data_IF_108069479078
#
_entry.id   IF_108069479078
#
_cell.length_a   1.000
_cell.length_b   1.000
_cell.length_c   1.000
_cell.angle_alpha   90.00
_cell.angle_beta   90.00
_cell.angle_gamma   90.00
#
_symmetry.space_group_name_H-M   'P 1'
#
loop_
_entity.id
_entity.type
_entity.pdbx_description
1 polymer ?
#
# COMPACT_ATOMS: atom_id res chain seq x y z
N UNK A 1 9.81 46.80 68.54
CA UNK A 1 9.92 46.14 69.64
C UNK A 1 8.06 45.52 69.66
N UNK A 2 8.58 43.56 69.41
CA UNK A 2 7.31 43.17 68.81
C UNK A 2 6.59 42.78 70.64
N UNK A 3 5.09 42.34 70.50
CA UNK A 3 4.58 41.12 69.68
C UNK A 3 2.57 41.11 69.49
N UNK A 4 2.38 40.71 68.96
CA UNK A 4 2.20 38.60 69.30
C UNK A 4 1.49 38.09 68.36
N UNK A 5 1.73 37.12 67.77
CA UNK A 5 0.46 36.16 67.12
C UNK A 5 -1.09 35.88 67.72
N UNK A 6 -1.66 35.41 66.69
CA UNK A 6 -2.73 35.04 66.56
C UNK A 6 -3.27 33.99 65.41
N UNK A 7 -3.25 32.64 65.14
CA UNK A 7 -3.17 31.84 64.27
C UNK A 7 -5.03 31.49 65.12
N UNK A 8 -5.52 31.55 64.18
CA UNK A 8 -7.12 30.40 64.00
C UNK A 8 -7.94 30.23 62.70
N UNK A 9 -7.36 29.21 62.42
CA UNK A 9 -8.93 28.45 61.72
C UNK A 9 -9.79 29.08 60.43
N UNK A 10 -9.23 27.73 59.19
CA UNK A 10 -10.48 26.97 59.42
C UNK A 10 -9.96 26.36 57.76
N UNK A 11 -10.47 25.03 57.50
CA UNK A 11 -9.89 24.18 56.52
C UNK A 11 -10.73 24.30 54.49
N UNK A 12 -10.13 24.88 53.86
CA UNK A 12 -10.84 24.21 52.55
C UNK A 12 -10.72 22.66 52.47
N UNK A 13 -12.08 22.15 52.66
CA UNK A 13 -12.22 20.76 52.68
C UNK A 13 -11.66 19.72 50.77
N UNK A 14 -10.89 18.59 51.48
CA UNK A 14 -11.10 18.22 50.11
C UNK A 14 -12.19 17.62 49.36
N UNK A 15 -11.39 18.26 47.82
CA UNK A 15 -12.53 17.55 46.97
C UNK A 15 -11.91 17.14 46.11
N UNK A 16 -11.41 15.80 46.48
CA UNK A 16 -10.54 15.30 45.55
C UNK A 16 -11.71 14.58 44.87
N UNK A 17 -12.13 15.25 43.25
CA UNK A 17 -13.23 14.80 42.76
C UNK A 17 -12.55 13.63 41.94
N UNK A 18 -12.84 12.23 42.51
CA UNK A 18 -12.56 10.98 41.45
C UNK A 18 -13.14 11.62 40.40
N UNK A 19 -12.46 11.74 38.93
CA UNK A 19 -13.05 11.53 37.91
C UNK A 19 -13.09 10.08 37.90
N UNK A 20 -14.43 9.82 37.20
CA UNK A 20 -14.89 8.68 36.40
C UNK A 20 -13.92 8.54 35.44
N UNK A 21 -12.86 7.14 36.07
CA UNK A 21 -12.43 5.97 34.67
C UNK A 21 -13.38 6.55 33.51
N UNK A 22 -12.88 7.19 32.38
CA UNK A 22 -13.26 7.30 31.22
C UNK A 22 -13.17 5.70 30.83
N UNK A 23 -14.19 5.28 30.75
CA UNK A 23 -14.46 3.78 30.49
C UNK A 23 -14.25 4.17 28.41
N UNK A 24 -13.04 3.46 28.51
CA UNK A 24 -12.51 3.81 26.90
C UNK A 24 -13.71 2.98 25.87
N UNK A 25 -14.46 3.62 25.10
CA UNK A 25 -14.82 3.42 24.03
C UNK A 25 -13.79 2.87 23.01
N UNK A 26 -13.82 1.73 22.42
CA UNK A 26 -12.97 1.06 21.72
C UNK A 26 -13.43 2.41 20.59
N UNK A 27 -11.96 2.85 19.73
CA UNK A 27 -11.72 3.73 19.07
C UNK A 27 -12.08 3.31 17.39
N UNK A 28 -12.89 3.96 16.94
CA UNK A 28 -13.79 3.48 15.60
C UNK A 28 -12.17 2.68 15.10
N UNK A 29 -12.17 1.17 15.22
CA UNK A 29 -11.41 0.97 14.13
C UNK A 29 -11.06 1.48 12.85
N UNK A 30 -10.19 2.23 12.23
CA UNK A 30 -9.90 2.56 11.30
C UNK A 30 -9.73 1.41 9.82
N UNK A 31 -10.43 1.39 8.74
CA UNK A 31 -10.74 0.15 8.08
C UNK A 31 -8.90 0.23 7.52
N UNK A 32 -8.21 -0.65 8.26
CA UNK A 32 -6.79 -1.75 8.05
C UNK A 32 -7.29 -2.12 6.29
N UNK A 33 -6.22 -1.49 5.71
CA UNK A 33 -5.92 -2.29 3.76
C UNK A 33 -5.42 -3.88 4.08
N UNK A 34 -6.64 -5.03 3.87
CA UNK A 34 -6.27 -6.09 3.43
C UNK A 34 -5.70 -6.25 2.62
N UNK A 35 -4.64 -6.89 2.63
CA UNK A 35 -4.23 -7.35 1.67
C UNK A 35 -3.70 -9.05 1.74
N UNK A 36 -4.29 -10.01 1.16
CA UNK A 36 -3.76 -11.44 0.95
C UNK A 36 -2.17 -11.24 0.62
N UNK A 37 -1.87 -12.30 2.41
CA UNK A 37 -0.22 -12.30 2.85
C UNK A 37 0.34 -12.76 1.32
N UNK A 38 0.79 -13.76 0.25
CA UNK A 38 0.84 -13.64 -0.78
C UNK A 38 1.19 -12.99 -1.70
N UNK A 39 -0.01 -11.69 -2.22
CA UNK A 39 -0.29 -10.83 -2.74
C UNK A 39 0.66 -9.54 -2.23
N UNK A 40 1.02 -9.50 -0.78
CA UNK A 40 1.66 -8.76 -0.26
C UNK A 40 2.93 -9.17 -0.55
N UNK A 41 3.55 -10.21 -0.27
CA UNK A 41 5.09 -10.56 -0.69
C UNK A 41 5.21 -10.35 -1.88
N UNK A 42 4.05 -10.58 -3.06
CA UNK A 42 4.70 -10.20 -4.57
C UNK A 42 4.90 -8.70 -4.72
N UNK A 43 4.23 -7.84 -3.56
CA UNK A 43 3.94 -6.56 -4.11
C UNK A 43 6.02 -6.21 -3.35
N UNK A 44 5.84 -6.41 -2.06
CA UNK A 44 7.63 -6.63 -1.49
C UNK A 44 8.21 -6.88 -2.55
N UNK A 45 8.16 -8.02 -3.10
CA UNK A 45 9.43 -8.60 -3.91
C UNK A 45 9.38 -7.34 -5.19
N UNK A 46 8.75 -6.80 -6.01
CA UNK A 46 8.32 -6.04 -6.74
C UNK A 46 8.98 -4.85 -6.63
N UNK A 47 8.75 -4.02 -5.34
CA UNK A 47 8.96 -2.63 -4.98
C UNK A 47 10.74 -3.12 -4.65
N UNK A 48 11.00 -3.88 -4.48
CA UNK A 48 12.63 -3.97 -3.99
C UNK A 48 13.60 -4.35 -5.36
N UNK A 49 13.24 -4.92 -6.13
CA UNK A 49 13.47 -5.43 -7.53
C UNK A 49 13.50 -4.10 -8.34
N UNK A 50 12.74 -3.53 -8.10
CA UNK A 50 12.22 -1.93 -9.00
C UNK A 50 12.66 -0.83 -8.21
N UNK A 51 13.01 -1.31 -7.18
CA UNK A 51 13.24 0.37 -6.34
C UNK A 51 12.05 1.36 -6.31
N UNK A 52 11.23 1.27 -6.48
CA UNK A 52 9.62 1.70 -6.30
C UNK A 52 9.23 1.35 -5.08
N UNK A 53 8.29 2.51 -4.27
CA UNK A 53 7.65 2.67 -3.07
C UNK A 53 6.78 1.43 -3.12
N UNK A 54 6.48 0.57 -1.45
CA UNK A 54 5.67 -0.74 -1.63
C UNK A 54 3.98 0.34 -1.26
N UNK A 55 4.34 1.40 -0.57
CA UNK A 55 2.93 1.72 -0.34
C UNK A 55 2.48 2.52 -2.13
N UNK A 56 3.17 3.09 -2.71
CA UNK A 56 2.80 3.28 -3.68
C UNK A 56 1.88 2.21 -4.90
N UNK A 57 2.80 1.15 -5.14
CA UNK A 57 2.39 -0.07 -5.36
C UNK A 57 0.86 -0.67 -4.53
N UNK A 58 1.03 -0.68 -4.02
CA UNK A 58 -0.27 -1.37 -3.03
C UNK A 58 -1.61 -0.60 -3.45
N UNK A 59 -1.28 1.26 -3.20
CA UNK A 59 -2.06 1.89 -3.15
C UNK A 59 -2.48 1.82 -5.16
N UNK A 60 -1.93 1.50 -5.71
CA UNK A 60 -2.39 1.16 -7.72
C UNK A 60 -2.85 -0.15 -7.22
N UNK A 61 -2.88 -0.96 -6.72
CA UNK A 61 -3.25 -2.66 -6.49
C UNK A 61 -4.66 -2.38 -6.07
N UNK A 62 -4.32 -1.75 -4.67
CA UNK A 62 -5.87 -1.32 -4.08
C UNK A 62 -7.14 -0.60 -5.55
N UNK A 63 -6.45 0.40 -6.33
CA UNK A 63 -7.48 1.10 -6.38
C UNK A 63 -7.81 -0.07 -8.03
N UNK A 64 -6.69 -0.30 -8.58
CA UNK A 64 -7.20 -1.07 -9.75
C UNK A 64 -8.16 -2.32 -9.51
N UNK A 65 -8.23 -2.96 -8.38
CA UNK A 65 -8.38 -4.66 -8.63
C UNK A 65 -9.11 -4.55 -7.26
N UNK A 66 -8.85 -4.00 -6.49
CA UNK A 66 -8.69 -4.00 -4.72
C UNK A 66 -7.80 -5.50 -4.17
N UNK A 67 -7.12 -5.60 -5.25
CA UNK A 67 -6.13 -7.00 -4.75
C UNK A 67 -6.31 -8.07 -5.21
N UNK A 68 -7.57 -8.53 -6.06
CA UNK A 68 -8.22 -9.40 -6.43
C UNK A 68 -7.38 -9.47 -8.13
N UNK A 69 -6.85 -10.94 -7.89
CA UNK A 69 -6.09 -11.69 -8.95
C UNK A 69 -6.91 -12.26 -10.35
N UNK A 70 -8.10 -12.72 -10.08
CA UNK A 70 -8.76 -13.36 -11.02
C UNK A 70 -9.87 -12.53 -11.39
N UNK A 71 -9.66 -11.62 -12.39
CA UNK A 71 -10.41 -10.49 -12.44
C UNK A 71 -10.31 -9.64 -13.96
N UNK A 72 -11.09 -9.23 -14.59
CA UNK A 72 -11.02 -8.86 -15.90
C UNK A 72 -12.24 -8.02 -16.15
N UNK A 73 -11.83 -6.87 -16.25
CA UNK A 73 -12.47 -5.31 -16.38
C UNK A 73 -13.79 -5.80 -17.66
N UNK A 74 -14.31 -5.56 -17.60
CA UNK A 74 -15.93 -5.78 -18.67
C UNK A 74 -15.41 -4.99 -20.21
N UNK A 75 -15.01 -3.92 -19.72
CA UNK A 75 -15.11 -3.00 -20.39
C UNK A 75 -13.49 -2.60 -21.57
N UNK A 76 -12.59 -2.57 -20.34
CA UNK A 76 -10.75 -2.62 -21.03
C UNK A 76 -10.01 -3.94 -21.40
N UNK A 77 -10.67 -4.98 -20.87
CA UNK A 77 -10.81 -6.03 -20.95
C UNK A 77 -9.37 -6.35 -20.38
N UNK A 78 -8.61 -5.29 -19.22
CA UNK A 78 -7.60 -5.33 -18.24
C UNK A 78 -7.67 -6.90 -17.11
N UNK A 79 -6.30 -7.07 -17.49
CA UNK A 79 -6.52 -8.68 -16.27
C UNK A 79 -6.07 -8.27 -14.96
N UNK A 80 -6.19 -8.88 -14.00
CA UNK A 80 -5.50 -8.93 -12.62
C UNK A 80 -5.45 -8.02 -11.78
N UNK A 81 -4.61 -8.13 -10.61
CA UNK A 81 -4.50 -7.38 -9.42
C UNK A 81 -3.75 -5.67 -10.27
N UNK A 82 -3.28 -5.48 -10.56
CA UNK A 82 -2.50 -4.17 -11.24
C UNK A 82 -3.35 -3.74 -12.73
N UNK A 83 -4.27 -4.36 -13.11
CA UNK A 83 -5.26 -4.22 -14.46
C UNK A 83 -4.12 -4.19 -15.63
N UNK A 84 -4.02 -5.48 -16.27
CA UNK A 84 -2.78 -4.87 -17.32
C UNK A 84 -3.02 -5.02 -18.41
N UNK A 85 -3.22 -4.14 -19.14
CA UNK A 85 -4.39 -3.78 -20.86
C UNK A 85 -3.61 -5.30 -21.60
N UNK A 86 -4.82 -5.36 -22.84
CA UNK A 86 -4.56 -6.65 -23.22
C UNK A 86 -3.44 -6.08 -24.50
N UNK A 87 -3.33 -4.69 -25.05
CA UNK A 87 -2.46 -4.37 -25.65
C UNK A 87 -1.03 -4.40 -25.48
N UNK A 88 -0.50 -4.71 -24.37
CA UNK A 88 0.69 -4.96 -23.84
C UNK A 88 0.94 -6.55 -24.06
N UNK A 89 0.22 -7.42 -24.24
CA UNK A 89 0.26 -9.22 -24.65
C UNK A 89 1.11 -9.39 -25.31
N UNK A 90 1.48 -8.67 -26.91
CA UNK A 90 2.08 -8.72 -27.52
C UNK A 90 3.68 -8.22 -27.45
N UNK A 91 4.27 -7.46 -26.86
CA UNK A 91 5.11 -7.10 -25.98
C UNK A 91 5.67 -8.31 -24.62
N UNK A 92 4.55 -8.71 -24.15
CA UNK A 92 4.91 -9.62 -22.68
C UNK A 92 5.56 -11.16 -23.45
N UNK A 93 4.62 -11.19 -24.72
CA UNK A 93 4.80 -12.90 -25.31
C UNK A 93 6.26 -12.85 -25.40
N UNK A 94 7.20 -12.07 -25.67
CA UNK A 94 8.68 -12.00 -26.03
C UNK A 94 9.08 -12.39 -24.69
N UNK A 95 8.53 -12.31 -23.54
CA UNK A 95 9.09 -13.08 -22.47
C UNK A 95 8.86 -14.09 -21.71
N UNK A 96 7.52 -14.55 -22.61
CA UNK A 96 6.76 -15.69 -22.03
C UNK A 96 5.68 -15.89 -21.92
N UNK A 97 5.21 -14.48 -21.14
CA UNK A 97 4.21 -14.14 -20.43
C UNK A 97 2.99 -14.41 -21.80
N UNK A 98 1.56 -15.22 -21.25
CA UNK A 98 0.69 -14.78 -21.78
C UNK A 98 -0.34 -14.46 -21.12
N UNK A 99 -1.65 -14.12 -21.70
CA UNK A 99 -2.47 -13.78 -20.63
C UNK A 99 -3.49 -14.63 -20.02
N UNK A 100 -3.03 -16.33 -19.81
CA UNK A 100 -3.71 -16.73 -18.57
C UNK A 100 -2.77 -16.61 -17.60
N UNK A 101 -1.32 -15.81 -18.26
CA UNK A 101 -0.19 -15.69 -16.65
C UNK A 101 -0.80 -14.57 -16.14
N UNK A 102 -1.38 -13.25 -16.18
CA UNK A 102 -1.94 -12.52 -15.77
C UNK A 102 -2.73 -12.47 -14.71
N UNK A 103 -3.51 -13.76 -14.93
CA UNK A 103 -4.39 -14.29 -13.65
C UNK A 103 -3.25 -14.82 -12.17
N UNK A 104 -1.93 -14.88 -12.56
CA UNK A 104 -1.48 -15.30 -11.49
C UNK A 104 -1.03 -13.61 -10.83
N UNK A 105 -1.31 -13.28 -9.17
CA UNK A 105 -1.07 -12.12 -8.60
C UNK A 105 -0.09 -12.11 -9.03
N UNK A 106 1.38 -13.03 -8.45
CA UNK A 106 2.92 -12.32 -8.59
C UNK A 106 3.75 -11.98 -9.54
N UNK A 107 2.90 -12.83 -11.08
CA UNK A 107 3.14 -12.54 -12.39
C UNK A 107 2.50 -11.12 -13.10
N UNK A 108 1.17 -10.94 -12.45
CA UNK A 108 0.11 -9.37 -13.00
C UNK A 108 1.08 -8.47 -12.08
N UNK A 109 1.48 -8.38 -10.63
CA UNK A 109 2.13 -7.15 -9.77
C UNK A 109 3.41 -7.15 -10.88
N UNK A 110 4.12 -8.02 -10.84
CA UNK A 110 5.58 -7.78 -11.73
C UNK A 110 5.53 -7.36 -13.15
N UNK A 111 4.51 -7.31 -13.72
CA UNK A 111 4.61 -6.72 -14.80
C UNK A 111 4.28 -5.61 -14.90
N UNK A 112 2.94 -5.13 -14.00
CA UNK A 112 2.50 -3.79 -13.83
C UNK A 112 3.81 -2.76 -12.99
N UNK A 113 4.25 -3.37 -11.82
CA UNK A 113 5.11 -3.15 -11.63
C UNK A 113 6.63 -2.47 -12.37
N UNK A 114 7.10 -3.17 -13.46
CA UNK A 114 7.78 -3.45 -14.87
C UNK A 114 6.96 -1.56 -15.64
N UNK A 115 5.87 -1.61 -15.61
CA UNK A 115 5.36 -1.13 -16.70
C UNK A 115 5.13 0.73 -15.74
N UNK A 116 4.91 0.45 -14.64
CA UNK A 116 4.96 1.72 -13.93
C UNK A 116 6.69 2.04 -13.99
N UNK A 117 7.44 1.51 -13.81
CA UNK A 117 8.60 1.70 -13.59
C UNK A 117 9.18 2.08 -15.19
N UNK A 118 8.20 1.97 -16.56
CA UNK A 118 8.97 2.84 -17.23
C UNK A 118 8.72 3.96 -17.63
N UNK A 119 7.15 4.19 -17.02
CA UNK A 119 6.74 5.62 -16.73
C UNK A 119 7.57 6.56 -15.80
N UNK A 120 7.99 5.92 -14.65
CA UNK A 120 8.88 6.76 -13.58
C UNK A 120 9.89 7.14 -14.71
N UNK A 121 10.81 6.29 -15.34
CA UNK A 121 11.70 6.69 -16.17
C UNK A 121 11.39 7.56 -17.08
N UNK A 122 10.61 7.35 -18.13
CA UNK A 122 9.83 8.25 -19.09
C UNK A 122 9.50 10.03 -18.40
N UNK A 123 9.26 10.27 -17.02
CA UNK A 123 8.39 11.44 -16.54
C UNK A 123 9.93 11.84 -15.36
N UNK A 124 10.77 11.03 -15.75
CA UNK A 124 12.33 11.84 -15.22
C UNK A 124 12.17 11.68 -13.70
N UNK A 125 11.02 10.87 -13.42
CA UNK A 125 10.79 10.19 -11.65
C UNK A 125 9.70 10.95 -11.38
N UNK A 126 8.55 11.90 -11.70
CA UNK A 126 7.56 12.87 -11.70
C UNK A 126 6.62 11.28 -11.56
N UNK A 127 7.01 11.07 -10.21
CA UNK A 127 5.71 9.96 -9.60
C UNK A 127 4.42 10.28 -9.75
N UNK A 128 3.76 11.15 -10.27
CA UNK A 128 2.42 11.58 -9.81
C UNK A 128 1.44 11.83 -11.61
N UNK A 129 3.01 12.14 -12.64
CA UNK A 129 2.80 12.17 -13.61
C UNK A 129 3.47 10.63 -14.15
N UNK A 130 3.92 9.56 -13.92
CA UNK A 130 3.67 8.32 -14.21
C UNK A 130 2.70 7.59 -13.53
N UNK A 131 2.25 7.80 -12.63
CA UNK A 131 0.82 7.03 -12.01
C UNK A 131 -0.37 7.66 -12.77
N UNK A 132 -0.07 8.67 -13.13
CA UNK A 132 -1.69 9.10 -13.89
C UNK A 132 -1.12 8.59 -15.30
N UNK A 133 -0.08 8.52 -16.02
CA UNK A 133 0.50 7.74 -17.31
C UNK A 133 -0.12 6.25 -17.33
N UNK A 134 0.35 5.73 -15.82
CA UNK A 134 -0.35 4.07 -15.70
C UNK A 134 -1.79 3.82 -16.10
N UNK A 135 -2.46 4.94 -15.30
CA UNK A 135 -3.60 4.01 -15.69
C UNK A 135 -4.66 5.35 -16.78
N UNK A 136 -4.14 5.99 -17.42
CA UNK A 136 -4.97 6.43 -18.11
C UNK A 136 -4.47 6.39 -19.89
N UNK A 137 -3.06 6.15 -19.57
CA UNK A 137 -2.27 6.58 -21.37
C UNK A 137 -1.46 7.76 -21.24
N UNK A 138 -0.57 7.83 -22.26
CA UNK A 138 -0.08 9.14 -22.71
C UNK A 138 -0.61 10.19 -23.96
N UNK A 139 -1.95 9.63 -24.49
CA UNK A 139 -2.37 9.93 -25.06
C UNK A 139 -2.63 12.27 -25.13
N UNK A 140 -2.29 13.12 -25.64
CA UNK A 140 -2.65 14.18 -25.23
C UNK A 140 -3.77 14.70 -24.52
N UNK A 141 -4.76 14.00 -25.63
CA UNK A 141 -6.66 14.08 -24.68
C UNK A 141 -6.55 13.95 -23.20
N UNK A 142 -5.79 12.58 -23.13
CA UNK A 142 -6.22 12.10 -21.75
C UNK A 142 -5.86 12.81 -20.38
N UNK A 143 -5.45 14.01 -20.31
CA UNK A 143 -4.12 15.13 -19.08
C UNK A 143 -5.82 14.83 -17.93
N UNK A 144 -6.66 15.41 -18.06
CA UNK A 144 -8.03 15.49 -16.74
C UNK A 144 -8.08 13.72 -16.76
N UNK A 145 -8.10 12.85 -17.24
CA UNK A 145 -7.99 11.37 -16.53
C UNK A 145 -6.34 11.15 -16.01
N UNK A 146 -5.45 11.10 -15.96
CA UNK A 146 -4.45 11.20 -15.85
C UNK A 146 -4.48 12.08 -14.14
N UNK A 147 -4.37 13.04 -14.26
CA UNK A 147 -4.81 14.32 -13.18
C UNK A 147 -5.38 13.15 -12.33
N UNK A 148 -6.95 12.75 -12.87
CA UNK A 148 -7.57 11.82 -11.80
C UNK A 148 -7.53 10.53 -11.29
N UNK A 149 -6.58 9.93 -12.20
CA UNK A 149 -6.47 8.81 -11.92
C UNK A 149 -5.02 9.15 -10.83
N UNK A 150 -3.89 9.83 -11.05
CA UNK A 150 -2.83 10.02 -10.14
C UNK A 150 -3.91 10.63 -9.05
N UNK A 151 -4.68 11.56 -8.82
CA UNK A 151 -5.41 11.81 -7.03
C UNK A 151 -6.01 10.73 -6.80
N UNK A 152 -6.60 9.72 -7.79
CA UNK A 152 -7.20 8.39 -7.06
C UNK A 152 -6.34 7.60 -6.26
N UNK A 153 -5.03 7.41 -6.78
CA UNK A 153 -4.37 6.54 -5.70
C UNK A 153 -3.66 7.41 -5.21
N UNK A 154 -3.14 8.65 -5.30
CA UNK A 154 -2.48 9.88 -4.45
C UNK A 154 -3.22 9.43 -2.72
N UNK A 155 -4.68 9.22 -2.50
CA UNK A 155 -5.33 9.41 -1.43
C UNK A 155 -5.64 8.04 -0.66
N UNK A 156 -5.37 7.21 -1.62
CA UNK A 156 -4.90 5.78 -1.06
C UNK A 156 -3.37 5.66 -0.50
N UNK A 157 -2.51 6.09 -1.19
CA UNK A 157 -1.49 6.28 -0.38
C UNK A 157 -0.99 7.15 0.42
N UNK A 158 -1.67 7.84 0.86
CA UNK A 158 -1.35 8.89 2.13
C UNK A 158 -2.10 8.25 2.80
N UNK A 159 -3.12 7.26 2.83
CA UNK A 159 -3.89 6.41 4.16
C UNK A 159 -2.97 5.34 4.72
N UNK A 160 -2.08 4.91 3.37
CA UNK A 160 -1.00 3.45 3.95
C UNK A 160 0.26 4.48 4.50
N UNK A 161 0.53 5.34 4.28
CA UNK A 161 1.97 6.21 4.47
C UNK A 161 1.54 6.48 6.43
N UNK A 162 0.39 7.55 6.59
CA UNK A 162 -0.14 8.32 7.42
C UNK A 162 -0.69 6.64 8.40
N UNK A 163 -0.51 5.79 8.32
CA UNK A 163 -0.59 4.43 9.98
C UNK A 163 0.47 4.02 10.03
N UNK A 164 0.68 4.65 11.25
CA UNK A 164 1.65 3.67 12.25
C UNK A 164 1.67 2.45 11.94
N UNK A 165 3.12 1.99 11.73
CA UNK A 165 3.40 0.44 11.78
C UNK A 165 2.61 -0.38 13.18
N UNK A 166 1.81 -0.50 12.97
CA UNK A 166 1.06 -1.14 14.17
C UNK A 166 2.51 -2.15 14.90
N UNK A 167 3.06 -1.55 16.16
CA UNK A 167 3.84 -2.30 16.85
C UNK A 167 3.07 -2.78 18.04
N UNK A 168 2.68 -4.44 17.40
CA UNK A 168 2.22 -5.28 18.11
C UNK A 168 3.12 -5.71 19.35
N UNK A 169 3.70 -5.32 20.04
CA UNK A 169 4.25 -6.12 21.38
C UNK A 169 3.23 -6.54 21.97
N UNK A 170 3.54 -8.15 21.49
CA UNK A 170 2.17 -9.25 21.73
C UNK A 170 3.47 -10.39 22.10
N UNK A 171 4.15 -10.65 23.38
CA UNK A 171 4.93 -11.99 23.59
C UNK A 171 3.90 -12.88 23.70
N UNK A 172 4.17 -14.12 23.04
CA UNK A 172 4.58 -15.59 23.35
C UNK A 172 4.29 -16.41 22.37
N UNK A 173 5.27 -16.82 21.54
CA UNK A 173 5.60 -18.95 21.69
C UNK A 173 4.90 -19.21 21.07
N UNK A 174 5.24 -20.02 20.13
CA UNK A 174 6.34 -21.10 19.75
C UNK A 174 5.98 -21.82 18.34
N UNK A 175 7.28 -22.44 17.78
CA UNK A 175 7.59 -22.86 16.62
C UNK A 175 7.38 -24.23 15.69
N UNK A 176 7.58 -24.38 14.60
CA UNK A 176 7.03 -25.47 13.78
C UNK A 176 8.68 -25.00 12.71
N UNK A 177 9.54 -25.66 12.88
CA UNK A 177 10.76 -25.56 11.79
C UNK A 177 10.89 -26.65 10.51
N UNK A 178 11.26 -26.55 9.16
CA UNK A 178 11.69 -27.14 8.55
C UNK A 178 11.23 -27.60 7.23
N UNK A 179 12.15 -28.26 6.25
CA UNK A 179 13.77 -28.14 5.85
C UNK A 179 13.48 -27.17 4.04
N UNK A 180 15.23 -27.23 3.67
CA UNK A 180 14.97 -25.92 2.51
C UNK A 180 15.24 -26.90 1.54
N UNK A 181 15.67 -26.56 -0.12
CA UNK A 181 16.03 -26.62 -0.84
C UNK A 181 15.48 -26.58 -2.55
N UNK A 182 16.04 -26.13 -3.80
CA UNK A 182 17.10 -25.74 -3.90
C UNK A 182 16.10 -24.78 -5.37
N UNK A 183 17.20 -23.54 -5.58
CA UNK A 183 17.60 -22.88 -6.33
C UNK A 183 16.43 -22.82 -7.99
N UNK A 184 15.50 -21.43 -8.48
CA UNK A 184 15.78 -21.39 -9.65
C UNK A 184 16.09 -20.51 -10.58
N UNK A 185 16.83 -20.46 -11.77
CA UNK A 185 17.65 -19.36 -11.91
C UNK A 185 16.94 -17.98 -12.01
N UNK A 186 17.71 -16.99 -11.57
CA UNK A 186 17.62 -15.60 -11.86
C UNK A 186 17.13 -15.15 -12.88
N UNK A 187 16.09 -14.46 -13.68
CA UNK A 187 16.51 -13.54 -14.53
C UNK A 187 16.79 -12.04 -14.63
N UNK A 188 17.93 -11.56 -14.94
CA UNK A 188 18.15 -10.50 -14.60
C UNK A 188 17.80 -10.00 -15.80
N UNK A 189 16.42 -8.59 -15.51
CA UNK A 189 16.06 -7.97 -16.35
C UNK A 189 16.61 -6.58 -16.40
N UNK A 190 17.87 -6.51 -16.48
CA UNK A 190 18.58 -5.43 -17.23
C UNK A 190 18.47 -5.20 -18.41
N UNK A 191 17.30 -3.77 -18.90
CA UNK A 191 17.87 -2.97 -20.23
C UNK A 191 16.85 -2.01 -19.27
#
# INVERSE_FOLDING_TARGET
>A
MVPAALRLLLPVAACLLLSPAANGEPLPTRPHVRVPALTHACFQHASNRRKLDLNLLLAIGKVESNYRAEVTNERSSAIGVMQIMPFHLGWLKKYGIYERDLYDACTNINVGSALLADFMRMYGGDTWRAVGAYGAGIKPEKERARVAYAQLVRDVYLRLTQQPAQVSNGTATSPVSQPVAASRPQLVIQQ
#
